data_IF_787707717200
#
_entry.id   IF_787707717200
#
_cell.length_a   1.000
_cell.length_b   1.000
_cell.length_c   1.000
_cell.angle_alpha   90.00
_cell.angle_beta   90.00
_cell.angle_gamma   90.00
#
_symmetry.space_group_name_H-M   'P 1'
#
loop_
_entity.id
_entity.type
_entity.pdbx_description
1 polymer ?
#
# COMPACT_ATOMS: atom_id res chain seq x y z
N UNK A 1 21.41 -20.85 3.70
CA UNK A 1 20.72 -19.61 2.97
C UNK A 1 19.44 -19.58 2.47
N UNK A 2 18.73 -20.41 2.20
CA UNK A 2 17.44 -20.63 1.76
C UNK A 2 16.53 -20.79 3.27
N UNK A 3 17.20 -21.13 3.89
CA UNK A 3 16.54 -21.34 5.26
C UNK A 3 16.35 -19.97 5.90
N UNK A 4 17.58 -19.37 5.85
CA UNK A 4 17.67 -18.12 6.55
C UNK A 4 16.61 -17.18 5.97
N UNK A 5 16.40 -17.36 4.86
CA UNK A 5 15.37 -16.32 3.75
C UNK A 5 13.99 -16.51 3.79
N UNK A 6 13.80 -17.86 4.43
CA UNK A 6 12.74 -18.64 4.60
C UNK A 6 12.37 -17.64 6.16
N UNK A 7 13.26 -17.73 7.09
CA UNK A 7 12.70 -17.27 8.78
C UNK A 7 12.83 -15.85 8.31
N UNK A 8 13.59 -14.94 7.67
CA UNK A 8 13.56 -13.83 7.42
C UNK A 8 12.08 -13.20 7.08
N UNK A 9 11.81 -14.20 5.84
CA UNK A 9 10.32 -13.64 4.88
C UNK A 9 9.33 -13.59 6.31
N UNK A 10 9.18 -14.61 6.78
CA UNK A 10 8.15 -15.25 7.74
C UNK A 10 8.06 -14.21 9.05
N UNK A 11 9.51 -13.77 9.79
CA UNK A 11 9.01 -12.55 10.43
C UNK A 11 8.85 -11.52 10.07
N UNK A 12 9.19 -11.00 8.74
CA UNK A 12 8.79 -9.57 8.10
C UNK A 12 7.24 -9.34 8.33
N UNK A 13 6.77 -11.05 7.98
CA UNK A 13 5.54 -11.32 7.70
C UNK A 13 4.32 -11.22 8.92
N UNK A 14 4.89 -11.65 9.57
CA UNK A 14 3.93 -11.78 11.26
C UNK A 14 4.24 -10.50 11.72
N UNK A 15 5.50 -9.19 11.45
CA UNK A 15 5.54 -7.86 11.93
C UNK A 15 4.81 -7.17 11.34
N UNK A 16 4.71 -7.12 10.07
CA UNK A 16 3.48 -6.47 9.47
C UNK A 16 2.18 -6.79 9.43
N UNK A 17 1.81 -8.10 9.67
CA UNK A 17 0.20 -8.21 10.01
C UNK A 17 0.09 -8.17 11.39
N UNK A 18 0.95 -7.49 12.37
CA UNK A 18 0.48 -7.41 13.40
C UNK A 18 0.33 -5.47 13.83
N UNK A 19 0.70 -4.99 12.90
CA UNK A 19 0.76 -3.20 12.53
C UNK A 19 -0.61 -2.52 11.99
N UNK A 20 -1.10 -2.20 13.05
CA UNK A 20 -2.18 -1.17 12.55
C UNK A 20 -1.81 0.11 11.49
N UNK A 21 -1.57 0.22 10.64
CA UNK A 21 -0.55 1.71 9.84
C UNK A 21 -1.26 2.39 9.95
N UNK A 22 -0.83 3.87 10.15
CA UNK A 22 -1.83 4.94 9.65
C UNK A 22 -2.22 5.39 8.62
N UNK A 23 -3.34 6.50 8.31
CA UNK A 23 -3.49 6.64 7.71
C UNK A 23 -2.97 7.60 6.70
N UNK A 24 -1.70 7.26 5.96
CA UNK A 24 -0.60 8.13 5.64
C UNK A 24 -0.29 7.14 4.37
N UNK A 25 0.24 8.14 3.23
CA UNK A 25 0.00 7.06 1.76
C UNK A 25 1.64 6.45 2.13
N UNK A 26 2.54 7.13 2.17
CA UNK A 26 3.68 6.22 2.85
C UNK A 26 3.76 5.09 3.60
N UNK A 27 3.29 5.43 4.54
CA UNK A 27 3.10 3.98 5.81
C UNK A 27 2.23 2.81 5.13
N UNK A 28 0.98 3.34 4.29
CA UNK A 28 -0.11 2.12 3.81
C UNK A 28 0.80 1.36 2.64
N UNK A 29 1.91 2.12 1.77
CA UNK A 29 2.65 1.27 0.63
C UNK A 29 3.37 1.33 1.19
N UNK A 30 4.18 1.39 2.15
CA UNK A 30 5.39 0.58 2.40
C UNK A 30 5.21 -0.69 2.99
N UNK A 31 3.70 -0.75 4.06
CA UNK A 31 3.37 -2.29 4.36
C UNK A 31 3.17 -3.49 3.16
N UNK A 32 2.18 -2.59 2.35
CA UNK A 32 1.48 -3.58 1.22
C UNK A 32 2.66 -3.97 0.25
N UNK A 33 3.73 -3.23 0.00
CA UNK A 33 5.12 -3.15 -0.58
C UNK A 33 5.96 -4.36 -0.03
N UNK A 34 6.06 -4.56 1.41
CA UNK A 34 6.87 -5.45 2.13
C UNK A 34 6.38 -6.40 2.30
N UNK A 35 4.57 -6.91 2.32
CA UNK A 35 3.72 -8.14 2.50
C UNK A 35 3.75 -8.59 0.70
N UNK A 36 3.59 -7.94 -0.04
CA UNK A 36 3.80 -8.39 -1.34
C UNK A 36 5.42 -8.73 -1.79
N UNK A 37 6.17 -7.77 -1.59
CA UNK A 37 7.83 -9.08 -1.67
C UNK A 37 7.78 -9.68 -0.68
N UNK A 38 7.43 -10.16 -0.21
CA UNK A 38 7.67 -11.42 1.14
C UNK A 38 6.46 -12.76 0.35
N UNK A 39 5.52 -11.96 0.19
CA UNK A 39 4.58 -13.48 -0.44
C UNK A 39 5.06 -13.87 -1.64
N UNK A 40 6.35 -13.53 -2.52
CA UNK A 40 6.59 -13.76 -3.65
C UNK A 40 7.01 -14.82 -3.31
N UNK A 41 8.32 -14.66 -1.91
CA UNK A 41 9.41 -15.52 -1.63
C UNK A 41 9.01 -16.89 -1.07
N UNK A 42 7.51 -16.97 -0.35
CA UNK A 42 7.04 -18.29 0.75
C UNK A 42 5.10 -17.73 0.24
N UNK A 43 4.94 -18.83 1.00
CA UNK A 43 3.33 -19.35 0.87
C UNK A 43 2.85 -18.81 2.48
N UNK A 44 3.47 -18.17 3.46
CA UNK A 44 3.16 -18.36 4.74
C UNK A 44 2.66 -17.61 4.86
N UNK A 45 1.66 -17.71 5.94
CA UNK A 45 0.20 -16.84 5.87
C UNK A 45 -0.44 -16.29 4.70
N UNK A 46 -0.36 -16.59 4.09
CA UNK A 46 -1.06 -16.05 2.66
C UNK A 46 -2.54 -15.45 2.84
N UNK A 47 -3.23 -16.81 2.89
CA UNK A 47 -4.76 -15.94 3.16
C UNK A 47 -5.35 -14.97 4.38
N UNK A 48 -4.17 -14.73 5.57
CA UNK A 48 -4.09 -13.81 6.27
C UNK A 48 -3.59 -13.03 5.61
N UNK A 49 -2.45 -12.77 4.70
CA UNK A 49 -2.19 -11.62 4.22
C UNK A 49 -2.98 -11.15 3.13
N UNK A 50 -4.21 -11.43 2.40
CA UNK A 50 -5.02 -11.51 1.69
C UNK A 50 -5.92 -10.61 2.06
N UNK A 51 -6.70 -11.34 3.61
CA UNK A 51 -7.41 -10.31 4.41
C UNK A 51 -7.14 -8.98 4.90
N UNK A 52 -5.50 -9.24 5.10
CA UNK A 52 -4.94 -7.76 5.71
C UNK A 52 -4.87 -7.00 4.15
N UNK A 53 -4.71 -7.85 2.81
CA UNK A 53 -4.48 -6.22 1.71
C UNK A 53 -5.76 -6.08 1.81
N UNK A 54 -6.97 -6.72 1.51
CA UNK A 54 -8.08 -6.01 1.27
C UNK A 54 -9.12 -5.18 2.25
N UNK A 55 -7.82 -5.23 3.74
CA UNK A 55 -8.86 -3.82 4.50
C UNK A 55 -8.13 -3.12 4.21
N UNK A 56 -6.54 -3.16 4.10
CA UNK A 56 -5.81 -2.04 3.52
C UNK A 56 -6.48 -0.82 2.07
N UNK A 57 -6.85 -1.93 1.18
CA UNK A 57 -7.34 -1.63 -0.07
C UNK A 57 -8.92 -0.78 0.93
N UNK A 58 -9.66 -1.40 1.58
CA UNK A 58 -10.90 -0.28 2.16
C UNK A 58 -10.31 1.03 2.49
N UNK A 59 -9.32 0.73 3.34
CA UNK A 59 -9.17 1.96 4.62
C UNK A 59 -8.02 2.91 2.56
N UNK A 60 -6.90 2.45 2.05
CA UNK A 60 -6.93 3.58 0.64
C UNK A 60 -7.81 4.49 -0.36
N UNK A 61 -9.39 3.45 -0.32
CA UNK A 61 -10.39 3.73 -0.99
C UNK A 61 -10.79 5.00 -0.20
N UNK A 62 -11.02 5.41 1.15
CA UNK A 62 -11.26 6.60 1.46
C UNK A 62 -10.42 7.73 1.29
N UNK A 63 -9.03 7.85 0.96
CA UNK A 63 -8.02 8.54 0.43
C UNK A 63 -8.86 9.22 -0.99
N UNK A 64 -9.62 8.68 -1.61
CA UNK A 64 -10.19 8.80 -2.85
C UNK A 64 -11.09 10.03 -2.93
N UNK A 65 -10.96 10.44 -3.47
CA UNK A 65 -11.76 12.03 -3.75
C UNK A 65 -12.81 12.06 -4.82
N UNK A 66 -14.13 11.24 -4.98
CA UNK A 66 -14.86 11.10 -6.52
C UNK A 66 -14.86 12.03 -7.41
N UNK A 67 -15.01 13.27 -6.82
CA UNK A 67 -15.59 14.36 -7.41
C UNK A 67 -14.20 15.01 -8.51
N UNK A 68 -13.32 14.76 -7.77
CA UNK A 68 -11.41 15.28 -8.30
C UNK A 68 -11.01 13.60 -9.22
N UNK A 69 -11.47 12.75 -8.99
CA UNK A 69 -11.25 11.54 -9.66
C UNK A 69 -9.49 11.11 -8.99
N UNK A 70 -9.21 11.00 -7.97
CA UNK A 70 -7.85 10.89 -7.08
C UNK A 70 -8.31 10.96 -5.78
N UNK A 71 -6.32 10.04 -5.43
CA UNK A 71 -6.21 10.12 -4.08
C UNK A 71 -5.43 11.07 -3.53
N UNK A 72 -6.02 12.14 -2.43
CA UNK A 72 -5.20 12.20 -1.22
C UNK A 72 -4.39 11.74 -0.55
N UNK A 73 -2.92 12.13 0.27
CA UNK A 73 -1.91 11.70 0.49
C UNK A 73 -2.67 10.87 1.97
N UNK A 74 -2.90 11.93 2.52
CA UNK A 74 -3.37 11.80 3.99
C UNK A 74 -5.59 11.80 3.86
N UNK A 75 -5.78 11.16 4.78
CA UNK A 75 -7.05 10.76 4.85
C UNK A 75 -8.51 12.10 4.57
N UNK A 76 -8.14 13.23 4.92
CA UNK A 76 -9.20 14.34 4.97
C UNK A 76 -8.11 15.37 3.83
N UNK A 77 -7.30 15.34 3.49
CA UNK A 77 -6.10 16.28 3.05
C UNK A 77 -5.24 16.14 2.21
N UNK A 78 -4.61 16.80 1.23
CA UNK A 78 -3.44 16.72 0.59
C UNK A 78 -2.47 16.89 1.24
N UNK A 79 -0.85 16.50 0.99
CA UNK A 79 0.10 16.73 1.23
C UNK A 79 0.62 17.75 1.32
N UNK A 80 0.96 18.61 2.53
CA UNK A 80 0.81 20.26 2.34
C UNK A 80 2.21 20.77 2.04
N UNK A 81 3.40 19.91 2.91
CA UNK A 81 4.77 20.04 3.36
C UNK A 81 5.63 18.91 3.14
N UNK A 82 6.61 19.27 2.52
CA UNK A 82 7.94 18.34 2.25
C UNK A 82 9.08 18.97 3.30
N UNK A 83 9.78 17.89 3.85
CA UNK A 83 11.25 18.62 4.27
C UNK A 83 10.79 20.22 4.59
N UNK A 84 9.93 20.24 5.40
CA UNK A 84 10.11 21.85 6.00
C UNK A 84 9.76 22.94 4.80
N UNK A 85 8.97 22.17 3.78
CA UNK A 85 8.93 23.29 2.39
C UNK A 85 7.22 23.06 2.07
N UNK A 86 6.49 23.69 2.13
CA UNK A 86 5.01 24.22 1.86
C UNK A 86 5.08 23.81 0.43
N UNK A 87 3.99 22.59 -0.02
CA UNK A 87 4.07 22.15 -1.46
C UNK A 87 2.44 22.57 -1.83
N UNK A 88 1.83 22.51 -1.32
CA UNK A 88 0.24 22.48 -1.73
C UNK A 88 -0.41 23.51 -0.42
N UNK A 89 -1.62 23.96 -0.23
CA UNK A 89 -2.62 24.27 0.83
C UNK A 89 -3.18 23.16 1.93
N UNK A 90 -3.00 22.22 1.26
CA UNK A 90 -3.49 21.23 2.14
C UNK A 90 -5.09 20.78 2.17
N UNK A 91 -5.66 21.82 1.21
CA UNK A 91 -6.90 20.70 1.16
C UNK A 91 -7.56 19.66 1.00
N UNK A 92 -8.77 19.22 1.03
CA UNK A 92 -9.28 17.77 1.05
C UNK A 92 -9.16 17.34 -0.20
N UNK A 93 -8.38 17.05 -1.53
CA UNK A 93 -8.30 17.02 -2.60
C UNK A 93 -7.32 16.09 -3.04
N UNK A 94 -6.78 15.48 -3.79
CA UNK A 94 -5.81 14.71 -4.27
C UNK A 94 -4.96 15.40 -4.70
N UNK A 95 -3.75 14.76 -4.81
CA UNK A 95 -2.48 15.21 -4.94
C UNK A 95 -1.33 14.36 -4.95
N UNK A 96 -0.07 14.55 -5.68
CA UNK A 96 0.34 13.86 -6.71
C UNK A 96 1.24 12.80 -5.93
N UNK A 97 1.46 13.30 -5.00
CA UNK A 97 2.27 11.98 -4.39
C UNK A 97 1.01 10.99 -3.42
N UNK A 98 -0.35 11.56 -3.63
CA UNK A 98 -1.39 10.42 -3.01
C UNK A 98 -1.57 9.66 -4.02
N UNK A 99 -1.34 9.96 -5.04
CA UNK A 99 -1.60 9.79 -6.47
C UNK A 99 -1.26 8.42 -6.86
N UNK A 100 0.33 9.11 -6.89
CA UNK A 100 1.34 8.01 -6.81
C UNK A 100 1.48 6.48 -5.99
N UNK A 101 1.51 6.53 -4.57
CA UNK A 101 1.33 5.84 -4.00
C UNK A 101 0.66 4.80 -3.25
N UNK A 102 -0.78 5.50 -3.44
CA UNK A 102 -2.28 4.60 -3.40
C UNK A 102 -2.03 4.25 -4.54
N UNK A 103 -2.19 4.46 -6.00
CA UNK A 103 -2.60 3.27 -6.76
C UNK A 103 -1.46 2.87 -6.86
N UNK A 104 -0.20 2.95 -6.89
CA UNK A 104 1.02 1.90 -6.64
C UNK A 104 0.58 1.07 -5.54
N UNK A 105 -0.11 1.33 -4.98
CA UNK A 105 -0.41 0.19 -3.75
C UNK A 105 -1.53 -0.73 -3.81
N UNK A 106 -2.73 -0.34 -4.65
CA UNK A 106 -3.63 -0.96 -4.71
C UNK A 106 -3.38 -1.95 -5.89
N UNK A 107 -3.07 -1.27 -7.12
CA UNK A 107 -2.09 -2.26 -8.28
C UNK A 107 -1.18 -3.53 -7.34
N UNK A 108 -0.82 -3.53 -6.46
CA UNK A 108 -0.06 -4.15 -5.69
C UNK A 108 -1.06 -5.35 -4.86
N UNK A 109 -1.88 -4.97 -4.56
CA UNK A 109 -2.76 -5.31 -3.77
C UNK A 109 -3.44 -6.46 -4.69
N UNK A 110 -3.94 -5.98 -5.30
CA UNK A 110 -4.90 -6.34 -6.99
C UNK A 110 -4.15 -7.50 -6.99
N UNK A 111 -3.16 -7.64 -7.86
CA UNK A 111 -1.81 -8.10 -8.64
C UNK A 111 -1.99 -9.76 -7.53
N UNK A 112 -1.48 -9.58 -5.90
CA UNK A 112 -1.51 -10.67 -5.40
C UNK A 112 -3.05 -11.15 -5.09
N UNK A 113 -4.07 -10.49 -4.81
CA UNK A 113 -5.47 -11.32 -4.68
C UNK A 113 -5.49 -12.03 -5.88
N UNK A 114 -5.35 -11.36 -7.02
CA UNK A 114 -5.71 -11.64 -8.51
C UNK A 114 -4.21 -12.84 -9.12
N UNK A 115 -3.89 -13.60 -8.70
CA UNK A 115 -2.51 -14.11 -8.95
C UNK A 115 -3.14 -14.48 -10.28
N UNK A 116 -4.17 -15.12 -10.91
CA UNK A 116 -4.07 -16.09 -11.64
C UNK A 116 -4.62 -14.71 -12.82
N UNK A 117 -5.10 -13.64 -12.86
CA UNK A 117 -5.48 -12.89 -13.87
C UNK A 117 -4.06 -12.13 -14.07
N UNK A 118 -3.61 -12.61 -15.19
CA UNK A 118 -2.56 -11.32 -15.76
C UNK A 118 -3.03 -10.33 -16.32
N UNK A 119 -3.83 -9.72 -16.34
CA UNK A 119 -4.45 -9.20 -17.31
C UNK A 119 -3.89 -7.24 -16.63
N UNK A 120 -3.87 -7.23 -15.30
CA UNK A 120 -3.53 -6.53 -14.37
C UNK A 120 -1.47 -6.46 -14.47
N UNK A 121 -0.90 -5.62 -15.30
CA UNK A 121 0.67 -5.22 -15.00
C UNK A 121 0.77 -4.16 -13.72
N UNK A 122 1.49 -4.86 -12.87
CA UNK A 122 2.02 -3.16 -11.90
C UNK A 122 2.86 -1.94 -13.10
N UNK A 123 2.88 -0.99 -13.02
CA UNK A 123 3.56 -0.51 -13.05
C UNK A 123 4.48 -0.30 -12.42
N UNK A 124 5.59 -0.52 -12.87
CA UNK A 124 7.16 0.04 -11.96
C UNK A 124 7.26 1.31 -11.94
N UNK A 125 6.82 2.27 -11.06
CA UNK A 125 7.93 3.57 -11.49
C UNK A 125 9.28 3.65 -11.49
#
# INVERSE_FOLDING_TARGET
>A
MILEIDYREKKLIDLCLSIEPNDEGCDLVDIVYVLYKSSEETDYRKAEIKKYMLNLAQTIQKHYKKNEGGFSYFLNKSQHEYYGVNISKGFNVPDLHGNLLLIWALSMINKLINEEDSQWQILKP
#
